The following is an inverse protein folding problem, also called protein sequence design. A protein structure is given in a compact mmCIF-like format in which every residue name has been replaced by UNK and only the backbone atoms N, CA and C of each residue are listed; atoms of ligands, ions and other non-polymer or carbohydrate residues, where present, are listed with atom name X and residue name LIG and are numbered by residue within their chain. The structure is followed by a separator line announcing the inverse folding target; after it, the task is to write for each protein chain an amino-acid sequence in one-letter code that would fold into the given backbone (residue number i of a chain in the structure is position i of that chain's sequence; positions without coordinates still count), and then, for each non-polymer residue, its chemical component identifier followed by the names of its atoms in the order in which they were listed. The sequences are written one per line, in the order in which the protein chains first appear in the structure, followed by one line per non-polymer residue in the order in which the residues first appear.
data_IF_492148993913
#
_entry.id   IF_492148993913
#
_cell.length_a   1.000
_cell.length_b   1.000
_cell.length_c   1.000
_cell.angle_alpha   90.00
_cell.angle_beta   90.00
_cell.angle_gamma   90.00
#
_symmetry.space_group_name_H-M   'P 1'
#
loop_
_entity.id
_entity.type
_entity.pdbx_description
1 polymer ?
#
# COMPACT_ATOMS: atom_id res chain seq x y z
N UNK A 1 2.28 31.02 26.77
CA UNK A 1 3.50 30.12 27.16
C UNK A 1 3.71 28.78 26.35
N UNK A 2 2.65 28.27 25.89
CA UNK A 2 2.71 27.53 24.87
C UNK A 2 2.74 27.94 23.70
N UNK A 3 2.52 29.28 22.78
CA UNK A 3 2.82 29.61 21.62
C UNK A 3 4.46 29.50 20.95
N UNK A 4 5.27 29.39 21.95
CA UNK A 4 7.32 29.11 21.61
C UNK A 4 6.83 27.63 21.53
N UNK A 5 6.68 27.18 22.07
CA UNK A 5 6.79 25.07 21.92
C UNK A 5 5.88 24.88 20.42
N UNK A 6 4.78 25.59 20.49
CA UNK A 6 3.66 24.94 19.35
C UNK A 6 4.35 25.83 18.30
N UNK A 7 5.11 26.81 17.93
CA UNK A 7 6.01 27.11 16.62
C UNK A 7 6.92 26.24 16.47
N UNK A 8 7.99 25.88 17.37
CA UNK A 8 8.89 24.71 17.38
C UNK A 8 8.68 23.47 16.87
N UNK A 9 6.89 23.13 17.47
CA UNK A 9 7.13 22.15 17.20
C UNK A 9 6.07 21.95 15.71
N UNK A 10 6.02 22.82 15.07
CA UNK A 10 5.68 23.46 13.80
C UNK A 10 7.15 23.11 13.01
N UNK A 11 7.94 23.88 13.79
CA UNK A 11 9.53 23.81 12.58
C UNK A 11 9.76 22.69 12.31
N UNK A 12 10.00 21.79 13.44
CA UNK A 12 10.58 20.33 13.71
C UNK A 12 9.17 19.53 12.42
N UNK A 13 7.72 19.74 12.34
CA UNK A 13 6.94 19.23 11.61
C UNK A 13 6.26 18.11 13.01
N UNK A 14 6.33 18.40 13.83
CA UNK A 14 5.66 17.56 14.82
C UNK A 14 3.95 17.14 14.92
N UNK A 15 3.46 17.17 13.86
CA UNK A 15 2.26 17.52 13.91
C UNK A 15 1.46 16.83 14.55
N UNK A 16 1.53 15.21 14.98
CA UNK A 16 0.94 14.34 15.72
C UNK A 16 0.79 15.12 17.35
N UNK A 17 1.86 15.22 17.56
CA UNK A 17 2.38 15.84 18.89
C UNK A 17 1.79 17.26 19.41
N UNK A 18 1.73 17.99 18.01
CA UNK A 18 1.18 19.23 18.09
C UNK A 18 -0.40 19.15 18.42
N UNK A 19 -0.94 18.03 18.23
CA UNK A 19 -2.37 18.09 18.07
C UNK A 19 -3.16 17.39 19.12
N UNK A 20 -2.27 16.78 20.09
CA UNK A 20 -2.28 15.74 20.94
C UNK A 20 -1.81 16.32 22.49
N UNK A 21 -1.23 17.13 22.18
CA UNK A 21 -0.26 17.52 23.48
C UNK A 21 -1.15 18.16 24.77
N UNK A 22 -2.00 19.24 24.34
CA UNK A 22 -2.88 19.10 25.43
C UNK A 22 -3.66 18.42 26.14
N UNK A 23 -3.88 17.38 25.67
CA UNK A 23 -4.35 16.02 25.53
C UNK A 23 -3.92 14.99 26.92
N UNK A 24 -2.55 14.91 25.95
CA UNK A 24 -1.54 14.07 27.08
C UNK A 24 -0.84 14.63 28.12
N UNK A 25 -0.49 16.19 28.23
CA UNK A 25 -0.31 16.70 29.33
C UNK A 25 -1.24 16.77 31.04
N UNK A 26 -2.18 16.29 30.65
CA UNK A 26 -3.69 16.25 31.48
C UNK A 26 -3.72 14.63 31.40
N UNK A 27 -3.24 13.79 31.25
CA UNK A 27 -2.94 12.51 30.99
C UNK A 27 -1.76 12.17 32.06
N UNK A 28 -0.88 12.90 31.73
CA UNK A 28 0.36 12.75 32.29
C UNK A 28 0.41 13.07 33.86
N UNK A 29 -0.38 14.45 33.84
CA UNK A 29 -0.77 15.01 35.77
C UNK A 29 -1.75 13.54 36.21
N UNK A 30 -2.87 13.22 35.58
CA UNK A 30 -4.14 12.39 36.35
C UNK A 30 -3.24 11.21 36.26
N UNK A 31 -2.31 10.50 35.53
CA UNK A 31 -1.88 9.23 35.83
C UNK A 31 -0.48 9.16 36.45
N UNK A 32 -0.10 10.91 36.83
CA UNK A 32 1.32 10.64 37.69
C UNK A 32 2.53 9.94 36.83
N UNK A 33 2.53 10.55 35.51
CA UNK A 33 3.94 9.47 34.26
C UNK A 33 5.03 10.62 35.08
N UNK A 34 6.03 9.29 35.02
CA UNK A 34 7.71 9.89 34.96
C UNK A 34 7.44 10.72 33.51
N UNK A 35 8.59 11.64 34.12
CA UNK A 35 9.18 12.59 32.65
C UNK A 35 9.68 11.49 31.44
N UNK A 36 10.34 10.75 31.38
CA UNK A 36 10.05 9.44 30.17
C UNK A 36 9.11 9.12 29.65
N UNK A 37 8.14 8.64 30.93
CA UNK A 37 7.09 7.98 30.12
C UNK A 37 6.53 8.83 29.01
N UNK A 38 6.05 10.15 29.79
CA UNK A 38 5.78 11.28 28.89
C UNK A 38 6.16 11.78 27.85
N UNK A 39 7.26 11.74 27.84
CA UNK A 39 8.07 11.88 26.35
C UNK A 39 7.97 10.33 25.53
N UNK A 40 7.82 10.01 25.84
CA UNK A 40 7.48 8.54 24.77
C UNK A 40 6.21 8.47 24.57
N UNK A 41 5.12 8.76 24.96
CA UNK A 41 3.88 9.02 24.71
C UNK A 41 3.53 9.53 24.01
N UNK A 42 4.59 10.84 23.99
CA UNK A 42 4.13 11.83 22.79
C UNK A 42 4.48 11.90 21.76
N UNK A 43 6.30 11.19 21.60
CA UNK A 43 6.70 10.39 20.28
C UNK A 43 6.27 9.35 19.94
N UNK A 44 5.46 8.58 20.77
CA UNK A 44 4.77 7.66 20.06
C UNK A 44 3.01 7.80 18.99
N UNK A 45 2.88 9.31 19.54
CA UNK A 45 1.61 9.91 18.69
C UNK A 45 2.61 10.44 17.47
N UNK A 46 3.40 11.00 17.47
CA UNK A 46 3.61 11.61 15.99
C UNK A 46 4.32 10.89 15.31
N UNK A 47 4.88 9.46 16.46
CA UNK A 47 5.30 8.00 15.10
C UNK A 47 4.20 7.69 14.44
N UNK A 48 3.08 7.38 15.52
CA UNK A 48 1.86 6.80 15.14
C UNK A 48 0.92 7.65 13.46
N UNK A 49 0.99 9.18 13.81
CA UNK A 49 0.78 10.34 12.64
C UNK A 49 1.34 9.87 11.07
N UNK A 50 2.89 9.68 11.22
CA UNK A 50 3.84 9.53 10.51
C UNK A 50 3.52 8.44 9.73
N UNK A 51 3.31 7.27 10.26
CA UNK A 51 3.29 5.91 9.88
C UNK A 51 1.63 5.83 9.07
N UNK A 52 0.72 6.59 9.70
CA UNK A 52 -0.30 6.58 8.80
C UNK A 52 -0.55 7.10 7.81
N UNK A 53 0.84 8.49 7.71
CA UNK A 53 0.50 9.02 6.22
C UNK A 53 1.33 8.55 5.37
N UNK A 54 2.59 7.65 6.01
CA UNK A 54 3.13 7.13 5.12
C UNK A 54 1.95 5.74 4.04
N UNK A 55 1.10 5.34 5.16
CA UNK A 55 0.66 3.79 4.49
C UNK A 55 -0.41 4.56 3.73
N UNK A 56 -0.92 6.01 3.70
CA UNK A 56 -2.14 6.64 3.11
C UNK A 56 -1.55 7.53 1.97
N UNK A 57 -0.33 7.47 1.64
CA UNK A 57 0.89 7.92 0.27
C UNK A 57 1.12 7.39 -0.22
N UNK A 58 1.16 5.68 -0.13
CA UNK A 58 1.63 4.74 -0.35
C UNK A 58 0.17 4.13 -1.07
N UNK A 59 -1.01 3.92 -0.48
CA UNK A 59 -1.84 3.63 -0.98
C UNK A 59 -3.11 4.54 -2.11
N UNK A 60 -2.44 5.56 -2.00
CA UNK A 60 -3.00 6.81 -3.02
C UNK A 60 -2.19 6.28 -4.08
N UNK A 61 -0.48 5.84 -4.39
CA UNK A 61 0.17 6.15 -5.34
C UNK A 61 -0.39 4.78 -5.79
N UNK A 62 -0.68 3.53 -5.25
CA UNK A 62 -0.64 2.14 -5.35
C UNK A 62 -1.92 2.15 -6.82
N UNK A 63 -3.27 2.75 -6.32
CA UNK A 63 -3.80 3.38 -7.50
C UNK A 63 -4.89 1.71 -7.57
N UNK A 64 -5.08 1.69 -6.21
CA UNK A 64 -6.03 0.50 -6.48
C UNK A 64 -7.29 1.26 -6.66
N UNK A 65 -8.13 -0.04 -7.01
CA UNK A 65 -9.52 0.18 -8.24
C UNK A 65 -10.37 0.53 -6.89
N UNK A 66 -10.61 -0.27 -5.54
CA UNK A 66 -11.06 -0.39 -4.30
C UNK A 66 -10.19 -0.37 -3.42
N UNK A 67 -9.88 -0.36 -2.29
CA UNK A 67 -9.18 -0.64 -1.05
C UNK A 67 -9.95 -1.77 -0.44
N UNK A 68 -9.19 -2.71 -0.66
CA UNK A 68 -9.93 -4.27 -0.36
C UNK A 68 -8.73 -4.48 0.66
N UNK A 69 -9.17 -5.00 2.05
CA UNK A 69 -8.33 -6.18 3.00
C UNK A 69 -9.00 -7.54 2.96
N UNK A 70 -7.85 -8.49 3.88
CA UNK A 70 -7.98 -9.31 3.91
C UNK A 70 -9.56 -9.94 5.53
N UNK A 71 -9.30 -8.82 5.59
CA UNK A 71 -10.53 -9.17 6.74
C UNK A 71 -11.95 -8.57 6.19
N UNK A 72 -12.14 -8.20 5.46
CA UNK A 72 -13.47 -7.85 4.48
C UNK A 72 -13.55 -8.73 3.45
N UNK A 73 -12.73 -10.33 2.85
CA UNK A 73 -13.06 -10.86 2.23
C UNK A 73 -13.99 -12.22 2.89
N UNK A 74 -15.22 -12.07 1.87
CA UNK A 74 -16.04 -13.02 2.29
C UNK A 74 -15.65 -14.94 2.33
N UNK A 75 -15.13 -15.51 2.93
CA UNK A 75 -14.28 -16.93 3.22
C UNK A 75 -15.52 -17.95 2.86
N UNK A 76 -16.88 -17.20 3.25
CA UNK A 76 -18.10 -18.34 3.35
C UNK A 76 -18.07 -18.66 1.78
N UNK A 77 -18.44 -17.28 0.79
CA UNK A 77 -18.48 -17.56 -0.81
C UNK A 77 -17.73 -18.36 -1.30
N UNK A 78 -16.41 -18.52 -1.06
CA UNK A 78 -15.50 -19.64 -1.41
C UNK A 78 -14.60 -20.70 -0.57
N UNK A 79 -15.06 -21.40 0.40
CA UNK A 79 -14.67 -22.52 1.19
C UNK A 79 -13.72 -23.44 0.65
N UNK A 80 -13.38 -22.86 -0.40
CA UNK A 80 -12.16 -24.25 -1.61
C UNK A 80 -11.24 -23.16 -1.11
N UNK A 81 -10.75 -22.15 -0.84
CA UNK A 81 -9.60 -21.38 -1.00
C UNK A 81 -8.72 -22.06 0.43
N UNK A 82 -7.32 -21.87 -0.53
CA UNK A 82 -6.31 -22.35 1.13
C UNK A 82 -5.95 -20.56 1.55
N UNK A 83 -7.21 -20.89 2.62
CA UNK A 83 -6.76 -19.77 3.83
C UNK A 83 -5.24 -19.76 4.05
N UNK A 84 -4.78 -20.61 4.39
CA UNK A 84 -3.45 -20.73 4.87
C UNK A 84 -2.56 -20.17 3.90
N UNK A 85 -2.34 -20.52 2.53
CA UNK A 85 -1.45 -19.66 2.24
C UNK A 85 -1.67 -18.55 1.39
N UNK A 86 -2.79 -17.87 1.52
CA UNK A 86 -3.60 -16.55 1.30
C UNK A 86 -2.91 -15.73 2.27
N UNK A 87 -2.89 -16.14 3.83
CA UNK A 87 -2.58 -15.86 4.88
C UNK A 87 -0.88 -15.74 5.11
N UNK A 88 -0.61 -16.53 4.59
CA UNK A 88 1.45 -16.24 4.32
C UNK A 88 1.31 -15.79 3.54
N UNK A 89 1.00 -15.25 2.44
CA UNK A 89 1.29 -14.31 0.71
C UNK A 89 0.91 -13.15 1.53
N UNK A 90 0.04 -13.00 2.57
CA UNK A 90 -0.10 -11.38 3.30
C UNK A 90 1.19 -11.25 3.96
N UNK A 91 1.85 -12.02 4.69
CA UNK A 91 3.18 -11.87 5.29
C UNK A 91 4.46 -11.24 3.90
N UNK A 92 4.13 -10.80 2.81
CA UNK A 92 4.77 -10.82 1.54
C UNK A 92 6.18 -11.34 2.18
N UNK A 93 6.49 -12.27 2.71
CA UNK A 93 7.33 -13.32 2.41
C UNK A 93 8.31 -13.44 1.30
N UNK A 94 7.27 -13.78 0.62
CA UNK A 94 7.27 -13.97 -1.64
C UNK A 94 8.14 -13.17 -2.02
N UNK A 95 7.60 -11.66 -1.49
CA UNK A 95 8.78 -9.96 -1.97
C UNK A 95 9.63 -10.15 -1.56
N UNK A 96 10.60 -11.21 -0.45
CA UNK A 96 11.45 -11.27 0.05
C UNK A 96 12.82 -12.55 -0.78
N UNK A 97 11.88 -13.33 -1.15
CA UNK A 97 12.01 -14.99 -1.63
C UNK A 97 12.50 -14.25 -3.31
N UNK A 98 11.47 -13.12 -3.63
CA UNK A 98 11.97 -12.79 -5.06
C UNK A 98 11.12 -13.77 -5.83
N UNK A 99 9.88 -14.64 -5.46
CA UNK A 99 9.18 -14.89 -5.74
C UNK A 99 7.79 -14.21 -6.69
N UNK A 100 7.25 -14.58 -7.67
CA UNK A 100 5.93 -14.21 -8.38
C UNK A 100 4.26 -15.26 -7.70
N UNK A 101 3.37 -14.58 -8.02
CA UNK A 101 1.96 -14.82 -7.44
C UNK A 101 0.99 -15.48 -8.51
N UNK A 102 0.52 -16.24 -9.12
CA UNK A 102 -0.31 -16.09 -10.05
C UNK A 102 -1.71 -16.45 -9.43
N UNK A 103 -2.27 -15.78 -8.93
CA UNK A 103 -4.03 -16.06 -8.80
C UNK A 103 -4.89 -16.72 -10.19
N UNK A 104 -4.85 -18.15 -10.22
CA UNK A 104 -6.08 -18.51 -11.18
C UNK A 104 -7.40 -19.17 -10.59
N UNK A 105 -7.87 -19.07 -11.25
CA UNK A 105 -9.39 -19.58 -10.97
C UNK A 105 -10.87 -18.64 -12.12
N UNK A 106 -12.34 -19.23 -12.38
CA UNK A 106 -13.03 -18.63 -12.75
C UNK A 106 -13.40 -17.25 -12.58
N UNK A 107 -14.19 -16.29 -12.92
CA UNK A 107 -14.84 -15.17 -12.76
C UNK A 107 -15.35 -15.04 -11.73
N UNK A 108 -15.19 -13.59 -11.08
CA UNK A 108 -16.01 -13.88 -10.06
C UNK A 108 -15.61 -14.48 -8.35
N UNK A 109 -14.35 -15.20 -8.32
CA UNK A 109 -13.90 -16.61 -7.09
C UNK A 109 -13.01 -15.26 -6.10
N UNK A 110 -13.06 -13.70 -5.85
CA UNK A 110 -12.50 -13.10 -5.02
C UNK A 110 -10.69 -12.58 -5.75
N UNK A 111 -10.50 -12.89 -7.05
CA UNK A 111 -8.78 -12.94 -7.42
C UNK A 111 -8.55 -11.32 -7.27
N UNK A 112 -9.16 -10.84 -7.69
CA UNK A 112 -8.69 -8.88 -7.88
C UNK A 112 -9.24 -8.74 -6.35
N UNK A 113 -9.93 -8.92 -5.71
CA UNK A 113 -9.95 -8.22 -4.14
C UNK A 113 -8.74 -9.43 -3.22
N UNK A 114 -8.40 -10.36 -3.38
CA UNK A 114 -7.01 -10.97 -2.72
C UNK A 114 -5.83 -9.95 -2.87
N UNK A 115 -5.82 -9.96 -4.66
CA UNK A 115 -4.55 -9.67 -4.90
C UNK A 115 -4.51 -7.76 -4.41
N UNK A 116 -5.63 -6.82 -4.19
CA UNK A 116 -5.30 -6.15 -3.71
C UNK A 116 -5.24 -5.99 -2.26
N UNK A 117 -5.76 -6.83 -1.55
CA UNK A 117 -5.39 -7.22 0.34
C UNK A 117 -4.80 -7.03 0.44
N UNK A 118 -3.47 -8.23 -0.69
CA UNK A 118 -2.04 -8.88 -0.26
C UNK A 118 -1.17 -7.42 -1.01
N UNK A 119 -1.41 -6.65 -1.83
CA UNK A 119 -1.02 -5.09 -2.04
C UNK A 119 -0.86 -4.45 -0.88
N UNK A 120 -2.21 -4.27 -0.03
CA UNK A 120 -2.58 -3.55 1.03
C UNK A 120 -1.75 -3.75 2.41
N UNK A 121 -1.26 -4.95 2.34
CA UNK A 121 -0.51 -5.73 3.42
C UNK A 121 1.23 -5.44 3.37
N UNK A 122 1.37 -5.41 1.65
CA UNK A 122 2.46 -5.03 1.80
C UNK A 122 2.83 -3.66 1.94
N UNK A 123 1.94 -2.88 1.44
CA UNK A 123 1.96 -1.38 1.96
C UNK A 123 2.26 -1.18 3.54
N UNK A 124 1.27 -1.73 4.21
CA UNK A 124 1.01 -1.93 5.79
C UNK A 124 2.64 -2.33 6.23
N UNK A 125 3.29 -3.39 5.29
CA UNK A 125 5.05 -3.37 6.21
C UNK A 125 5.88 -2.67 5.87
N UNK A 126 5.26 -1.18 4.48
CA UNK A 126 6.21 -0.46 4.12
C UNK A 126 6.97 -0.80 2.97
N UNK A 127 6.38 -1.83 2.10
CA UNK A 127 6.41 -1.80 0.53
C UNK A 127 5.65 -0.78 -0.10
N UNK A 128 6.54 -0.37 -1.16
CA UNK A 128 5.58 -0.02 -2.48
C UNK A 128 5.61 -0.41 -3.57
N UNK A 129 4.04 -0.27 -4.00
CA UNK A 129 2.97 -1.40 -5.15
C UNK A 129 2.32 -0.35 -5.70
N UNK A 130 2.20 -0.85 -7.17
CA UNK A 130 1.32 -0.55 -8.35
C UNK A 130 0.48 -1.32 -8.22
N UNK A 131 -0.92 -1.04 -8.52
CA UNK A 131 -1.55 -2.00 -9.06
C UNK A 131 -2.59 -1.29 -10.41
N UNK A 132 -2.23 -1.99 -11.36
CA UNK A 132 -3.10 -1.43 -12.58
C UNK A 132 -3.83 -2.94 -13.45
N UNK A 133 -4.44 -2.65 -14.57
CA UNK A 133 -5.31 -3.46 -15.44
C UNK A 133 -4.06 -3.83 -16.32
N UNK A 134 -3.94 -5.32 -17.17
CA UNK A 134 -3.45 -5.36 -18.25
C UNK A 134 -3.67 -4.63 -19.17
N UNK A 135 -4.93 -4.03 -19.53
CA UNK A 135 -5.64 -3.27 -20.50
C UNK A 135 -5.01 -1.70 -20.05
N UNK A 136 -4.97 -1.65 -18.79
CA UNK A 136 -4.18 0.12 -18.76
C UNK A 136 -2.66 0.01 -19.12
N UNK A 137 -2.07 -1.05 -18.74
CA UNK A 137 -0.79 -1.26 -18.88
C UNK A 137 -0.18 -1.12 -20.39
N UNK A 138 -1.05 -1.80 -20.98
CA UNK A 138 -0.89 -2.25 -22.64
C UNK A 138 -1.19 -0.51 -23.11
N UNK A 139 -1.84 -0.08 -22.41
CA UNK A 139 -2.44 1.53 -23.31
C UNK A 139 -0.85 1.99 -22.83
N UNK A 140 -0.77 2.53 -21.89
CA UNK A 140 0.09 3.06 -20.57
C UNK A 140 1.47 3.17 -21.95
N UNK A 141 1.80 1.67 -22.07
CA UNK A 141 3.10 1.53 -23.34
C UNK A 141 2.62 2.00 -24.97
N UNK A 142 1.26 1.66 -25.53
CA UNK A 142 1.29 2.08 -26.75
C UNK A 142 1.43 4.17 -26.68
N UNK A 143 0.53 4.47 -25.51
CA UNK A 143 0.73 5.86 -25.49
C UNK A 143 2.40 6.55 -25.56
N UNK A 144 3.00 6.21 -24.95
CA UNK A 144 4.57 6.43 -24.99
C UNK A 144 5.13 5.91 -25.92
N UNK A 145 5.11 4.58 -26.95
CA UNK A 145 5.73 4.43 -28.64
C UNK A 145 5.36 5.37 -29.42
N UNK A 146 4.11 6.24 -28.98
CA UNK A 146 3.64 7.12 -29.95
C UNK A 146 4.65 8.51 -29.39
N UNK A 147 5.07 8.84 -28.37
CA UNK A 147 6.24 10.46 -28.06
C UNK A 147 7.35 9.82 -27.83
N UNK A 148 7.61 8.37 -27.94
CA UNK A 148 9.07 8.14 -28.24
C UNK A 148 9.85 8.31 -26.54
N UNK A 149 9.69 8.01 -25.89
CA UNK A 149 9.88 8.41 -24.36
C UNK A 149 10.15 6.50 -23.39
N UNK A 150 10.22 5.66 -24.25
CA UNK A 150 10.07 4.24 -23.77
C UNK A 150 10.38 3.99 -22.39
N UNK A 151 11.37 4.50 -22.16
CA UNK A 151 11.91 4.37 -20.47
C UNK A 151 11.31 5.21 -19.59
N UNK A 152 10.51 5.56 -19.50
CA UNK A 152 9.77 6.59 -18.36
C UNK A 152 8.58 5.56 -17.89
N UNK A 153 7.99 5.07 -18.96
CA UNK A 153 7.14 3.70 -18.59
C UNK A 153 7.33 3.02 -17.97
N UNK A 154 8.77 2.28 -18.62
CA UNK A 154 8.89 1.16 -17.75
C UNK A 154 9.50 0.93 -16.57
N UNK A 155 10.34 2.53 -16.28
CA UNK A 155 11.00 2.77 -15.06
C UNK A 155 10.00 2.88 -13.91
N UNK A 156 8.46 3.51 -14.65
CA UNK A 156 7.13 3.28 -13.45
C UNK A 156 6.52 1.86 -13.00
N UNK A 157 6.72 0.84 -13.83
CA UNK A 157 5.99 -0.49 -13.72
C UNK A 157 7.29 -0.96 -13.19
N UNK A 158 8.93 -1.11 -13.26
CA UNK A 158 9.93 -1.62 -12.15
C UNK A 158 10.43 -0.95 -10.81
N UNK A 159 10.17 0.21 -10.71
CA UNK A 159 10.17 1.11 -9.38
C UNK A 159 9.46 0.16 -8.44
N UNK A 160 8.22 -0.16 -8.21
CA UNK A 160 7.96 -0.72 -6.92
C UNK A 160 8.03 -2.02 -6.28
N UNK A 161 8.01 -2.16 -5.20
CA UNK A 161 8.31 -3.21 -4.47
C UNK A 161 7.47 -4.44 -4.91
N UNK A 162 6.27 -4.36 -5.65
CA UNK A 162 5.31 -5.19 -5.76
C UNK A 162 4.79 -4.43 -6.95
N UNK A 163 4.25 -5.13 -8.32
CA UNK A 163 3.26 -4.91 -9.34
C UNK A 163 2.64 -5.67 -9.25
N UNK A 164 1.39 -4.93 -9.13
CA UNK A 164 0.22 -6.11 -9.40
C UNK A 164 -0.73 -5.70 -10.89
N UNK A 165 -0.56 -7.03 -11.31
CA UNK A 165 -1.43 -6.61 -12.67
C UNK A 165 -2.66 -7.72 -13.07
N UNK A 166 -4.55 -7.33 -12.84
CA UNK A 166 -5.34 -7.70 -13.01
C UNK A 166 -6.12 -7.90 -14.38
N UNK A 167 -6.96 -8.10 -14.28
CA UNK A 167 -8.08 -8.55 -15.46
C UNK A 167 -7.38 -9.67 -17.00
N UNK A 168 -6.28 -9.67 -16.32
CA UNK A 168 -5.66 -11.35 -16.81
C UNK A 168 -6.81 -12.51 -17.47
N UNK A 169 -7.44 -12.21 -18.61
CA UNK A 169 -7.78 -13.45 -19.22
C UNK A 169 -9.59 -13.10 -19.47
N UNK A 170 -9.92 -11.30 -19.15
CA UNK A 170 -11.20 -10.83 -19.62
C UNK A 170 -11.91 -10.16 -20.90
N UNK A 171 -10.89 -9.65 -21.64
CA UNK A 171 -10.89 -10.03 -22.82
C UNK A 171 -9.52 -9.87 -24.19
N UNK A 172 -9.84 -9.82 -25.53
CA UNK A 172 -9.00 -9.90 -26.12
C UNK A 172 -7.60 -8.51 -25.56
N UNK A 173 -6.27 -8.45 -26.03
CA UNK A 173 -5.39 -7.56 -26.24
C UNK A 173 -5.07 -7.39 -27.43
N UNK A 174 -5.23 -6.09 -27.22
CA UNK A 174 -4.38 -5.70 -28.82
C UNK A 174 -3.25 -6.10 -29.27
N UNK A 175 -3.31 -6.03 -30.63
CA UNK A 175 -1.94 -6.71 -31.28
C UNK A 175 -0.65 -6.28 -30.49
N UNK A 176 0.70 -6.63 -30.38
CA UNK A 176 1.73 -6.48 -29.71
C UNK A 176 1.77 -6.39 -28.30
N UNK A 177 0.16 -6.27 -27.42
CA UNK A 177 0.25 -6.72 -26.11
C UNK A 177 1.52 -7.24 -25.49
N UNK A 178 1.47 -8.77 -25.86
CA UNK A 178 2.94 -9.60 -25.57
C UNK A 178 4.15 -9.07 -25.38
N UNK A 179 4.53 -8.42 -26.52
CA UNK A 179 5.77 -7.70 -26.06
C UNK A 179 6.07 -6.60 -25.17
N UNK A 180 5.24 -5.71 -24.75
CA UNK A 180 4.77 -4.99 -23.70
C UNK A 180 5.02 -5.93 -22.26
N UNK A 181 4.42 -7.17 -21.93
CA UNK A 181 4.39 -7.46 -20.68
C UNK A 181 5.72 -8.18 -21.15
N UNK A 182 6.38 -8.52 -22.01
CA UNK A 182 7.70 -9.06 -21.98
C UNK A 182 8.89 -8.45 -21.16
N UNK A 183 8.85 -6.87 -21.84
CA UNK A 183 9.73 -5.41 -21.39
C UNK A 183 9.70 -5.53 -19.75
N UNK A 184 8.66 -5.70 -18.74
CA UNK A 184 8.17 -5.56 -17.69
C UNK A 184 8.77 -6.99 -17.01
#
# INVERSE_FOLDING_TARGET
MHDHLRSILRLLRLSGLAASLDVRIQEAQASRLSHLEFLELIFQDEVAVRDHRRIDRRTKFAGFRDLKTLDQFDWEFNTSLPRKQLFELATCRFLDDARDILLMGPPGTGKTHLAQAIGYAAIKQGRTVLYRSVFDVVRDFLHEEALGDDDATLARYLRPDLLIIDDMGMKQLPKRSGEYLFEI
#
